data_IF_264042503951
#
_entry.id   IF_264042503951
#
_cell.length_a   1.000
_cell.length_b   1.000
_cell.length_c   1.000
_cell.angle_alpha   90.00
_cell.angle_beta   90.00
_cell.angle_gamma   90.00
#
_symmetry.space_group_name_H-M   'P 1'
#
loop_
_entity.id
_entity.type
_entity.pdbx_description
1 polymer ?
#
# COMPACT_ATOMS: atom_id res chain seq x y z
N UNK A 1 19.45 -28.89 -19.67
CA UNK A 1 18.78 -28.57 -20.89
C UNK A 1 18.51 -26.97 -20.86
N UNK A 2 19.32 -26.67 -21.90
CA UNK A 2 19.28 -24.96 -21.83
C UNK A 2 18.35 -24.93 -23.12
N UNK A 3 17.10 -23.62 -22.78
CA UNK A 3 16.84 -23.02 -24.08
C UNK A 3 16.24 -21.75 -23.40
N UNK A 4 17.16 -20.96 -24.19
CA UNK A 4 16.88 -19.58 -24.07
C UNK A 4 15.98 -19.10 -24.94
N UNK A 5 15.02 -18.21 -24.45
CA UNK A 5 14.29 -17.65 -25.61
C UNK A 5 14.26 -15.91 -25.52
N UNK A 6 14.89 -15.14 -25.75
CA UNK A 6 15.35 -13.48 -26.01
C UNK A 6 13.88 -12.90 -27.08
N UNK A 7 13.03 -12.10 -27.31
CA UNK A 7 12.87 -10.82 -28.28
C UNK A 7 11.38 -10.57 -27.54
N UNK A 8 11.34 -9.24 -27.75
CA UNK A 8 11.49 -8.19 -28.20
C UNK A 8 11.01 -6.78 -27.93
N UNK A 9 11.34 -5.96 -27.65
CA UNK A 9 10.76 -4.69 -27.36
C UNK A 9 9.60 -3.63 -28.98
N UNK A 10 8.48 -3.82 -28.31
CA UNK A 10 7.66 -2.58 -29.39
C UNK A 10 7.04 -1.13 -28.42
N UNK A 11 7.82 0.03 -28.61
CA UNK A 11 7.36 1.12 -28.64
C UNK A 11 6.56 1.66 -29.78
N UNK A 12 5.34 1.98 -28.80
CA UNK A 12 4.53 2.65 -30.07
C UNK A 12 4.29 3.96 -29.54
N UNK A 13 4.64 4.93 -29.86
CA UNK A 13 3.95 7.06 -29.04
C UNK A 13 3.19 6.83 -29.76
N UNK A 14 1.73 7.76 -29.67
CA UNK A 14 0.71 8.79 -30.40
C UNK A 14 0.33 9.51 -29.40
N UNK A 15 0.75 10.70 -30.21
CA UNK A 15 0.07 12.08 -30.17
C UNK A 15 -0.56 13.06 -28.98
N UNK A 16 0.54 14.10 -29.30
CA UNK A 16 -0.20 15.66 -28.10
C UNK A 16 -2.09 15.68 -28.89
N UNK A 17 -2.47 15.90 -27.93
CA UNK A 17 -3.73 16.89 -27.97
C UNK A 17 -3.56 18.22 -27.03
N UNK A 18 -2.90 19.31 -27.99
CA UNK A 18 -3.45 20.78 -26.82
C UNK A 18 -4.83 20.96 -26.82
N UNK A 19 -5.25 21.22 -25.30
CA UNK A 19 -6.46 21.72 -25.50
C UNK A 19 -6.48 23.35 -25.61
N UNK A 20 -7.27 23.80 -26.65
CA UNK A 20 -7.26 25.37 -26.46
C UNK A 20 -8.59 26.16 -26.09
N UNK A 21 -8.67 26.74 -25.96
CA UNK A 21 -9.89 27.76 -25.12
C UNK A 21 -10.30 27.79 -24.07
N UNK A 22 -10.80 28.44 -23.07
CA UNK A 22 -10.87 30.08 -23.54
C UNK A 22 -10.51 31.13 -22.38
N UNK A 23 -9.59 32.42 -23.37
CA UNK A 23 -10.03 33.49 -22.84
C UNK A 23 -10.60 34.69 -22.91
N UNK A 24 -11.16 35.55 -22.00
CA UNK A 24 -12.49 36.41 -23.15
C UNK A 24 -11.66 37.78 -22.11
N UNK A 25 -11.55 38.33 -23.09
CA UNK A 25 -11.55 40.07 -22.95
C UNK A 25 -10.95 40.95 -24.61
N UNK A 26 -11.84 41.52 -24.16
CA UNK A 26 -11.83 42.90 -25.43
C UNK A 26 -10.98 43.74 -25.11
N UNK A 27 -9.74 44.09 -26.35
CA UNK A 27 -10.47 45.23 -26.99
C UNK A 27 -9.64 45.95 -28.06
N UNK A 28 -10.09 47.00 -29.46
CA UNK A 28 -10.00 47.30 -30.30
C UNK A 28 -8.63 47.95 -30.77
N UNK A 29 -8.15 48.22 -31.33
CA UNK A 29 -7.70 48.93 -32.17
C UNK A 29 -5.94 50.15 -31.85
N UNK A 30 -5.60 50.05 -33.54
CA UNK A 30 -4.71 50.92 -33.98
C UNK A 30 -3.29 50.45 -34.12
N UNK A 31 -2.72 50.37 -35.56
CA UNK A 31 -1.52 51.22 -35.78
C UNK A 31 0.06 50.51 -35.78
N UNK A 32 0.98 50.49 -36.70
CA UNK A 32 2.02 49.90 -36.91
C UNK A 32 2.93 50.89 -36.55
N UNK A 33 4.71 50.12 -36.98
CA UNK A 33 5.59 49.51 -35.90
C UNK A 33 6.83 50.21 -36.02
N UNK A 34 8.36 50.24 -35.81
CA UNK A 34 8.85 48.47 -35.08
C UNK A 34 9.93 49.47 -34.09
N UNK A 35 10.15 48.38 -33.21
CA UNK A 35 11.44 48.12 -32.01
C UNK A 35 12.13 46.97 -32.04
N UNK A 36 12.84 46.00 -32.07
CA UNK A 36 13.45 44.74 -31.23
C UNK A 36 14.86 45.90 -30.31
N UNK A 37 15.56 45.28 -29.91
CA UNK A 37 15.66 44.00 -29.08
C UNK A 37 15.72 43.82 -27.20
N UNK A 38 15.92 42.45 -27.00
CA UNK A 38 16.41 42.34 -25.66
C UNK A 38 15.37 42.53 -24.52
N UNK A 39 15.10 41.09 -24.09
CA UNK A 39 15.06 41.00 -22.83
C UNK A 39 15.30 38.86 -22.71
N UNK A 40 15.87 38.39 -22.63
CA UNK A 40 16.25 37.43 -22.69
C UNK A 40 15.03 37.01 -20.88
N UNK A 41 13.88 36.52 -21.31
CA UNK A 41 13.35 36.03 -20.19
C UNK A 41 12.77 34.70 -20.11
N UNK A 42 13.68 34.24 -19.07
CA UNK A 42 14.04 32.72 -18.14
C UNK A 42 12.97 31.41 -19.08
N UNK A 43 14.16 30.51 -19.20
CA UNK A 43 13.45 29.27 -19.72
C UNK A 43 13.14 29.52 -17.75
N UNK A 44 11.99 28.58 -18.16
CA UNK A 44 10.82 28.45 -17.61
C UNK A 44 11.47 26.83 -16.96
N UNK A 45 12.16 27.02 -16.33
CA UNK A 45 12.86 25.66 -15.68
C UNK A 45 11.76 24.97 -14.81
N UNK A 46 11.06 24.09 -15.71
CA UNK A 46 9.99 22.96 -15.07
C UNK A 46 10.88 22.21 -13.98
N UNK A 47 11.02 22.97 -12.57
CA UNK A 47 11.50 22.24 -11.06
C UNK A 47 10.23 21.07 -11.34
N UNK A 48 10.76 20.61 -11.54
CA UNK A 48 10.14 18.93 -11.41
C UNK A 48 9.95 18.68 -9.81
N UNK A 49 9.30 18.92 -8.69
CA UNK A 49 9.28 18.75 -7.55
C UNK A 49 9.80 18.57 -6.84
N UNK A 50 10.78 18.81 -6.19
CA UNK A 50 12.43 17.79 -5.37
C UNK A 50 11.36 17.30 -4.36
N UNK A 51 11.01 15.94 -4.40
CA UNK A 51 10.31 14.74 -3.43
C UNK A 51 11.12 15.70 -1.98
N UNK A 52 10.00 15.77 -0.99
CA UNK A 52 10.56 16.14 0.02
C UNK A 52 11.32 14.64 0.84
N UNK A 53 12.25 14.51 1.84
CA UNK A 53 12.91 13.67 2.16
C UNK A 53 12.13 13.00 3.28
N UNK A 54 10.39 13.52 3.41
CA UNK A 54 9.12 12.99 3.83
C UNK A 54 8.63 12.00 3.22
N UNK A 55 8.37 12.08 2.14
CA UNK A 55 8.03 11.53 0.76
C UNK A 55 8.84 10.20 0.40
N UNK A 56 10.06 10.50 0.20
CA UNK A 56 10.53 9.15 -0.08
C UNK A 56 10.94 8.28 0.93
N UNK A 57 10.38 8.76 2.41
CA UNK A 57 10.71 7.90 3.32
C UNK A 57 9.42 7.29 3.36
N UNK A 58 8.48 7.77 3.08
CA UNK A 58 6.85 6.61 3.04
C UNK A 58 6.92 6.01 1.85
N UNK A 59 7.76 6.65 0.40
CA UNK A 59 7.37 5.61 -0.45
C UNK A 59 8.05 4.32 0.08
N UNK A 60 9.47 4.74 0.63
CA UNK A 60 10.31 3.45 1.05
C UNK A 60 9.31 2.53 2.14
N UNK A 61 8.77 2.87 3.18
CA UNK A 61 8.09 2.33 4.35
C UNK A 61 7.14 1.54 2.65
N UNK A 62 6.58 2.10 2.27
CA UNK A 62 5.10 1.55 1.71
C UNK A 62 5.55 0.26 0.58
N UNK A 63 6.84 0.73 -0.07
CA UNK A 63 7.46 -0.88 -1.27
C UNK A 63 8.14 -1.78 0.23
N UNK A 64 9.00 -1.81 1.35
CA UNK A 64 8.92 -2.81 2.07
C UNK A 64 7.83 -3.36 2.62
N UNK A 65 6.96 -2.67 3.26
CA UNK A 65 5.59 -3.19 3.61
C UNK A 65 4.50 -4.21 2.32
N UNK A 66 4.60 -3.28 1.14
CA UNK A 66 3.90 -3.96 0.29
C UNK A 66 3.97 -5.53 -0.52
N UNK A 67 5.87 -5.62 -0.51
CA UNK A 67 6.45 -6.75 -0.44
C UNK A 67 6.51 -7.86 0.28
N UNK A 68 6.27 -7.62 1.75
CA UNK A 68 6.29 -8.37 2.28
C UNK A 68 4.92 -8.91 2.19
N UNK A 69 3.71 -7.81 2.43
CA UNK A 69 2.61 -8.41 2.27
C UNK A 69 2.32 -9.17 0.78
N UNK A 70 2.54 -8.93 -0.43
CA UNK A 70 2.63 -9.70 -1.17
C UNK A 70 3.02 -11.23 -1.40
N UNK A 71 4.53 -11.09 -0.93
CA UNK A 71 4.95 -12.61 -0.11
C UNK A 71 3.90 -13.48 0.53
N UNK A 72 3.27 -12.74 1.68
CA UNK A 72 2.41 -13.66 2.65
C UNK A 72 1.09 -14.08 1.76
N UNK A 73 0.44 -13.02 1.22
CA UNK A 73 -1.02 -12.98 0.45
C UNK A 73 -0.65 -14.50 -0.77
N UNK A 74 0.47 -14.26 -1.83
CA UNK A 74 0.32 -15.62 -2.38
C UNK A 74 0.74 -16.34 -1.93
N UNK A 75 1.04 -16.38 -0.60
CA UNK A 75 1.09 -18.38 -0.08
C UNK A 75 -0.05 -18.31 0.90
N UNK A 76 -0.50 -17.48 1.36
CA UNK A 76 -1.61 -17.79 2.27
C UNK A 76 -3.20 -17.10 2.04
N UNK A 77 -3.15 -16.17 1.04
CA UNK A 77 -4.67 -15.43 0.37
C UNK A 77 -4.75 -14.28 1.46
N UNK A 78 -5.26 -13.36 1.28
CA UNK A 78 -5.85 -12.35 2.62
C UNK A 78 -7.28 -12.11 2.44
N UNK A 79 -8.50 -11.71 3.40
CA UNK A 79 -9.47 -11.41 3.13
C UNK A 79 -10.72 -13.13 3.16
N UNK A 80 -11.41 -13.34 2.71
CA UNK A 80 -11.88 -14.30 2.19
C UNK A 80 -11.29 -15.41 1.37
N UNK A 81 -9.67 -15.00 1.10
CA UNK A 81 -9.08 -16.34 0.34
C UNK A 81 -8.07 -16.78 1.71
N UNK A 82 -8.52 -15.78 2.77
CA UNK A 82 -7.05 -16.48 4.17
C UNK A 82 -7.78 -17.52 4.92
N UNK A 83 -6.98 -18.50 5.12
CA UNK A 83 -7.29 -19.31 6.25
C UNK A 83 -8.05 -19.09 7.39
N UNK A 84 -7.57 -17.93 7.64
CA UNK A 84 -7.86 -17.66 8.98
C UNK A 84 -9.38 -16.95 8.45
N UNK A 85 -10.26 -16.84 7.12
CA UNK A 85 -11.26 -16.44 7.30
C UNK A 85 -12.38 -17.03 7.99
N UNK A 86 -13.62 -16.48 8.48
CA UNK A 86 -14.35 -16.97 9.59
C UNK A 86 -15.36 -17.85 8.70
N UNK A 87 -14.90 -18.13 7.24
CA UNK A 87 -16.50 -18.88 6.25
C UNK A 87 -15.37 -19.73 5.77
N UNK A 88 -13.84 -20.05 6.22
CA UNK A 88 -13.05 -21.41 6.16
C UNK A 88 -13.25 -22.53 6.91
N UNK A 89 -12.99 -23.41 6.16
CA UNK A 89 -12.65 -24.89 7.08
C UNK A 89 -10.98 -24.45 7.70
N UNK A 90 -10.75 -23.63 6.83
CA UNK A 90 -9.31 -23.70 7.63
C UNK A 90 -8.89 -23.02 9.03
N UNK A 91 -9.98 -22.52 9.44
CA UNK A 91 -9.83 -21.46 10.43
C UNK A 91 -9.33 -22.11 12.01
N UNK A 92 -9.58 -23.57 11.95
CA UNK A 92 -9.28 -23.98 13.36
C UNK A 92 -8.13 -25.03 13.17
N UNK A 93 -7.19 -24.55 12.17
CA UNK A 93 -6.08 -25.83 11.88
C UNK A 93 -4.85 -25.27 12.00
N UNK A 94 -3.58 -25.21 11.68
CA UNK A 94 -2.53 -25.02 12.08
C UNK A 94 -2.27 -24.39 10.57
N UNK A 95 -3.17 -24.20 9.15
CA UNK A 95 -3.09 -23.61 8.27
C UNK A 95 -2.87 -21.89 8.76
N UNK A 96 -4.05 -21.98 9.36
CA UNK A 96 -4.23 -20.22 10.14
C UNK A 96 -3.28 -20.09 10.92
N UNK A 97 -2.79 -20.86 12.01
CA UNK A 97 -1.58 -20.34 12.50
C UNK A 97 -0.61 -19.60 12.08
N UNK A 98 -0.25 -20.70 10.70
CA UNK A 98 1.03 -20.16 9.99
C UNK A 98 0.28 -18.85 9.47
N UNK A 99 -0.66 -18.71 8.88
CA UNK A 99 -1.08 -17.48 8.19
C UNK A 99 -1.36 -16.26 9.23
N UNK A 100 -1.52 -16.76 10.33
CA UNK A 100 -1.82 -15.64 11.61
C UNK A 100 -0.11 -15.21 12.13
N UNK A 101 0.57 -16.23 11.91
CA UNK A 101 2.37 -16.14 12.42
C UNK A 101 2.90 -14.73 11.25
N UNK A 102 2.30 -15.34 9.95
CA UNK A 102 3.16 -14.58 8.77
C UNK A 102 2.44 -13.24 9.03
N UNK A 103 1.14 -13.23 9.31
CA UNK A 103 0.30 -12.15 9.21
C UNK A 103 0.94 -10.71 10.32
N UNK A 104 1.54 -11.33 11.31
CA UNK A 104 2.55 -10.93 12.87
C UNK A 104 3.52 -10.63 12.47
N UNK A 105 4.32 -11.37 11.35
CA UNK A 105 5.86 -11.19 11.00
C UNK A 105 5.97 -9.28 10.00
N UNK A 106 4.50 -9.54 9.06
CA UNK A 106 4.44 -8.44 8.55
C UNK A 106 4.39 -6.91 9.01
N UNK A 107 3.25 -7.10 10.18
CA UNK A 107 2.92 -5.99 11.16
C UNK A 107 3.94 -5.64 11.95
N UNK A 108 4.85 -6.53 12.17
CA UNK A 108 5.90 -6.71 13.17
C UNK A 108 7.52 -5.75 12.19
N UNK A 109 7.33 -6.05 11.16
CA UNK A 109 8.05 -5.05 9.81
C UNK A 109 7.80 -3.62 9.82
N UNK A 110 6.23 -3.64 9.33
CA UNK A 110 5.43 -2.10 9.45
C UNK A 110 5.94 -1.31 10.70
N UNK A 111 6.03 -2.17 11.95
CA UNK A 111 6.32 -1.21 13.32
C UNK A 111 7.84 -0.93 13.00
N UNK A 112 9.00 -1.55 12.46
CA UNK A 112 10.08 -1.57 12.66
C UNK A 112 10.76 -0.41 11.31
N UNK A 113 9.36 -0.24 10.04
CA UNK A 113 10.30 0.66 9.09
C UNK A 113 9.29 1.80 9.48
N UNK A 114 8.35 2.15 10.69
CA UNK A 114 7.96 3.57 11.05
C UNK A 114 8.68 3.60 12.24
N UNK A 115 9.66 3.21 12.85
CA UNK A 115 9.59 3.97 13.91
C UNK A 115 10.77 4.64 14.20
N UNK A 116 10.17 5.97 15.55
CA UNK A 116 10.93 7.20 15.15
C UNK A 116 10.30 8.12 13.58
N UNK A 117 9.57 7.37 13.24
CA UNK A 117 8.74 8.38 12.06
C UNK A 117 7.88 9.05 12.16
N UNK A 118 7.22 10.08 11.81
CA UNK A 118 5.85 10.67 11.95
C UNK A 118 5.20 10.68 10.80
N UNK A 119 4.16 10.70 11.13
CA UNK A 119 3.07 10.09 9.77
C UNK A 119 2.33 8.90 9.23
N UNK A 120 2.31 7.80 10.42
CA UNK A 120 2.26 6.52 10.31
C UNK A 120 0.97 6.16 11.05
N UNK A 121 0.53 6.97 11.58
CA UNK A 121 -0.33 7.11 12.84
C UNK A 121 -1.16 5.87 12.79
N UNK A 122 -1.93 5.47 11.60
CA UNK A 122 -2.89 4.09 11.17
C UNK A 122 -2.17 3.40 10.80
N UNK A 123 -1.17 2.80 10.24
CA UNK A 123 -0.24 1.96 10.12
C UNK A 123 0.57 1.06 11.45
N UNK A 124 0.97 1.85 12.21
CA UNK A 124 1.45 1.71 14.13
C UNK A 124 0.03 1.25 14.45
N UNK A 125 -1.08 1.86 14.71
CA UNK A 125 -2.48 1.37 15.31
C UNK A 125 -2.48 -0.14 14.70
N UNK A 126 -2.82 -0.19 13.41
CA UNK A 126 -3.31 -1.65 12.29
C UNK A 126 -2.55 -2.50 13.06
N UNK A 127 -0.88 -2.57 12.76
CA UNK A 127 -0.27 -3.33 13.24
C UNK A 127 0.02 -4.15 14.41
N UNK A 128 -0.15 -3.01 15.36
CA UNK A 128 -0.31 -3.17 16.76
C UNK A 128 -1.99 -4.22 17.06
N UNK A 129 -2.51 -3.35 16.22
CA UNK A 129 -4.11 -4.39 16.47
C UNK A 129 -4.09 -6.21 16.24
N UNK A 130 -3.47 -5.81 14.94
CA UNK A 130 -2.96 -7.86 14.34
C UNK A 130 -2.21 -8.18 15.62
N UNK A 131 -0.78 -7.55 15.94
CA UNK A 131 -0.40 -8.87 17.06
C UNK A 131 -1.08 -9.17 17.70
N UNK A 132 -2.16 -7.83 18.33
CA UNK A 132 -3.23 -8.15 19.88
C UNK A 132 -3.94 -9.35 18.93
N UNK A 133 -4.50 -9.33 17.67
CA UNK A 133 -5.44 -10.21 17.65
C UNK A 133 -4.44 -11.58 17.60
N UNK A 134 -3.63 -11.90 16.88
CA UNK A 134 -2.82 -12.98 16.81
C UNK A 134 -2.94 -13.45 17.90
N UNK A 135 -2.16 -12.90 19.16
CA UNK A 135 -1.92 -13.58 20.06
C UNK A 135 -3.33 -13.93 20.93
N UNK A 136 -4.48 -13.47 20.93
CA UNK A 136 -5.39 -13.55 21.43
C UNK A 136 -5.67 -14.81 21.12
N UNK A 137 -5.88 -15.03 19.21
CA UNK A 137 -6.23 -16.64 18.32
C UNK A 137 -5.20 -17.39 19.34
N UNK A 138 -3.72 -17.21 19.57
CA UNK A 138 -2.99 -18.36 20.33
C UNK A 138 -3.71 -18.94 21.74
N UNK A 139 -3.96 -17.87 22.35
CA UNK A 139 -4.05 -17.86 23.93
C UNK A 139 -5.26 -18.42 23.87
N UNK A 140 -6.16 -18.27 23.01
CA UNK A 140 -7.84 -19.40 22.80
C UNK A 140 -7.88 -20.54 22.24
N UNK A 141 -6.28 -21.04 22.15
CA UNK A 141 -5.90 -22.02 21.18
C UNK A 141 -6.88 -22.64 20.07
N UNK A 142 -7.29 -21.66 19.30
CA UNK A 142 -8.29 -21.74 18.23
C UNK A 142 -7.52 -22.58 17.44
N UNK A 143 -5.80 -22.65 16.88
CA UNK A 143 -5.92 -23.87 15.80
C UNK A 143 -5.64 -24.99 16.52
N UNK A 144 -5.83 -25.60 17.81
CA UNK A 144 -5.76 -27.02 17.97
C UNK A 144 -7.00 -27.33 17.94
N UNK A 145 -8.27 -26.63 17.28
CA UNK A 145 -9.34 -27.33 16.73
C UNK A 145 -10.51 -27.70 18.08
N UNK A 146 -10.65 -26.46 18.85
CA UNK A 146 -11.71 -26.33 19.79
C UNK A 146 -12.97 -26.46 20.15
N UNK A 147 -13.59 -27.78 20.50
CA UNK A 147 -14.96 -27.91 20.40
C UNK A 147 -16.17 -27.81 20.99
N UNK A 148 -15.56 -27.05 22.14
CA UNK A 148 -15.89 -25.90 23.00
C UNK A 148 -17.00 -24.96 22.39
N UNK A 149 -18.26 -24.83 22.32
CA UNK A 149 -18.84 -23.94 21.34
C UNK A 149 -18.62 -22.35 21.75
N UNK A 150 -18.28 -21.90 23.28
CA UNK A 150 -17.76 -20.36 23.57
C UNK A 150 -16.32 -20.85 23.19
N UNK A 151 -15.38 -21.07 22.90
CA UNK A 151 -14.14 -21.09 22.61
C UNK A 151 -14.05 -20.78 20.99
N UNK A 152 -14.96 -21.89 20.50
CA UNK A 152 -15.18 -21.57 19.04
C UNK A 152 -15.59 -20.28 18.27
N UNK A 153 -16.31 -19.38 19.13
CA UNK A 153 -17.22 -18.45 19.21
C UNK A 153 -16.34 -17.17 19.28
N UNK A 154 -14.96 -17.49 20.57
CA UNK A 154 -14.61 -16.31 21.10
C UNK A 154 -13.02 -16.29 20.25
N UNK A 155 -13.22 -17.40 19.13
CA UNK A 155 -11.59 -17.46 17.84
C UNK A 155 -12.62 -16.48 16.78
N UNK A 156 -13.49 -15.89 16.55
CA UNK A 156 -14.38 -15.73 15.22
C UNK A 156 -13.18 -13.89 15.17
N UNK A 157 -13.93 -13.47 16.36
CA UNK A 157 -13.14 -12.06 16.24
C UNK A 157 -11.75 -11.95 15.88
N UNK A 158 -10.71 -12.76 16.52
CA UNK A 158 -9.48 -12.30 15.94
C UNK A 158 -8.96 -12.66 15.05
N UNK A 159 -9.88 -14.12 14.31
CA UNK A 159 -9.64 -15.13 13.24
C UNK A 159 -10.17 -14.07 11.68
N UNK A 160 -11.35 -13.31 11.96
CA UNK A 160 -11.44 -12.08 10.81
C UNK A 160 -10.27 -11.18 11.04
N UNK A 161 -9.73 -10.68 12.50
CA UNK A 161 -8.58 -10.05 11.89
C UNK A 161 -7.43 -9.92 11.48
N UNK A 162 -7.04 -11.18 11.62
CA UNK A 162 -6.05 -11.41 11.11
C UNK A 162 -6.54 -12.05 9.77
N UNK A 163 -7.18 -12.39 9.16
CA UNK A 163 -7.66 -12.39 7.79
C UNK A 163 -7.70 -11.08 6.78
N UNK A 164 -8.18 -10.02 7.34
CA UNK A 164 -8.08 -8.67 6.65
C UNK A 164 -6.84 -8.05 7.31
N UNK A 165 -5.92 -8.71 7.94
CA UNK A 165 -4.77 -7.69 8.19
C UNK A 165 -3.68 -7.33 7.36
N UNK A 166 -3.70 -8.10 6.36
CA UNK A 166 -2.88 -7.87 5.20
C UNK A 166 -3.25 -6.71 4.09
N UNK A 167 -4.47 -6.71 3.91
CA UNK A 167 -5.71 -5.70 3.50
C UNK A 167 -5.55 -4.05 4.20
N UNK A 168 -5.51 -4.33 5.76
CA UNK A 168 -5.56 -2.97 6.50
C UNK A 168 -4.34 -2.22 6.54
N UNK A 169 -2.98 -3.26 6.19
CA UNK A 169 -1.55 -3.06 6.36
C UNK A 169 -1.13 -2.05 5.39
N UNK A 170 -1.67 -3.00 4.13
CA UNK A 170 -1.80 -1.97 2.92
C UNK A 170 -2.27 -0.86 3.13
N UNK A 171 -3.61 -0.43 3.60
CA UNK A 171 -4.42 0.65 3.61
C UNK A 171 -3.55 1.83 4.47
N UNK A 172 -3.18 1.60 5.84
CA UNK A 172 -2.22 1.76 6.82
C UNK A 172 -0.67 2.35 6.08
N UNK A 173 -0.31 1.72 5.20
CA UNK A 173 0.78 2.49 4.58
C UNK A 173 0.82 3.32 3.40
N UNK A 174 -0.15 2.94 2.53
CA UNK A 174 -1.03 4.25 1.90
C UNK A 174 -1.36 5.58 2.15
N UNK A 175 -2.05 5.48 3.59
CA UNK A 175 -2.42 6.68 4.29
C UNK A 175 -0.83 7.06 4.83
N UNK A 176 -0.07 6.49 5.67
CA UNK A 176 1.47 6.77 5.83
C UNK A 176 1.90 7.80 4.30
N UNK A 177 1.85 7.56 2.99
CA UNK A 177 2.03 8.87 2.14
C UNK A 177 1.31 10.00 2.20
N UNK A 178 0.07 10.28 2.90
CA UNK A 178 -0.83 10.96 3.23
C UNK A 178 -0.23 11.79 4.83
N UNK A 179 0.61 10.94 5.14
CA UNK A 179 1.03 11.38 6.62
C UNK A 179 0.02 11.30 7.37
N UNK A 180 -0.86 10.47 7.29
CA UNK A 180 -2.15 9.64 8.80
C UNK A 180 -1.55 8.39 9.14
#
# INVERSE_FOLDING_TARGET
>A
MKWYALRAVAILGVAAATITGCDKSKDEASTQPPATPASSAAASSESVPVRSSRALAAEKVKDAVEQRISAVEGKFGSGVNSPCSTSSPQMFTDKCRAAADATSSAAGLALREIDGRAGFATLSSTARRLQVAVRQYEQLGCANGPTAADTRHACLAPAAIIAQGLDDLRDGANLGLAGK
#
